data_IF_790110070503
#
_entry.id   IF_790110070503
#
_cell.length_a   1.000
_cell.length_b   1.000
_cell.length_c   1.000
_cell.angle_alpha   90.00
_cell.angle_beta   90.00
_cell.angle_gamma   90.00
#
_symmetry.space_group_name_H-M   'P 1'
#
loop_
_entity.id
_entity.type
_entity.pdbx_description
1 polymer ?
#
# COMPACT_ATOMS: atom_id res chain seq x y z
N UNK A 1 10.38 -17.63 25.05
CA UNK A 1 10.03 -16.90 24.01
C UNK A 1 9.74 -18.81 23.25
N UNK A 2 8.82 -18.93 22.82
CA UNK A 2 7.82 -19.93 21.85
C UNK A 2 7.03 -19.35 21.34
N UNK A 3 7.27 -20.19 19.87
CA UNK A 3 6.30 -20.26 18.56
C UNK A 3 5.99 -21.54 18.66
N UNK A 4 4.40 -20.74 18.73
CA UNK A 4 3.50 -21.91 18.96
C UNK A 4 2.71 -21.93 17.31
N UNK A 5 2.66 -23.09 17.02
CA UNK A 5 2.10 -23.66 15.50
C UNK A 5 0.31 -24.25 16.15
N UNK A 6 -0.82 -23.67 15.30
CA UNK A 6 -1.87 -24.19 15.03
C UNK A 6 -2.25 -25.08 14.00
N UNK A 7 -3.13 -26.02 13.91
CA UNK A 7 -3.43 -26.71 12.81
C UNK A 7 -4.97 -27.66 12.68
N UNK A 8 -5.26 -27.60 11.49
CA UNK A 8 -6.92 -27.90 10.88
C UNK A 8 -7.04 -29.25 11.38
N UNK A 9 -8.34 -30.03 11.77
CA UNK A 9 -8.09 -31.40 11.96
C UNK A 9 -7.30 -31.77 10.52
N UNK A 10 -7.23 -31.87 9.74
CA UNK A 10 -6.35 -32.21 8.43
C UNK A 10 -5.11 -32.14 8.62
N UNK A 11 -4.51 -31.44 9.74
CA UNK A 11 -3.44 -31.72 9.97
C UNK A 11 -2.48 -29.90 8.62
N UNK A 12 -3.34 -29.22 8.21
CA UNK A 12 -2.64 -28.45 7.36
C UNK A 12 -2.21 -27.35 8.69
N UNK A 13 -1.01 -26.52 8.64
CA UNK A 13 -0.90 -25.53 9.11
C UNK A 13 -1.78 -24.73 8.97
N UNK A 14 -2.22 -24.14 10.00
CA UNK A 14 -3.40 -22.84 10.02
C UNK A 14 -2.60 -21.70 10.47
N UNK A 15 -2.17 -21.27 11.49
CA UNK A 15 -1.30 -20.29 12.05
C UNK A 15 0.22 -20.23 12.83
N UNK A 16 0.98 -19.69 12.94
CA UNK A 16 2.22 -19.56 13.85
C UNK A 16 2.16 -18.29 14.66
N UNK A 17 2.13 -18.12 15.64
CA UNK A 17 2.07 -17.03 16.96
C UNK A 17 3.66 -16.81 17.90
N UNK A 18 4.35 -16.51 17.78
CA UNK A 18 5.42 -15.99 19.19
C UNK A 18 4.89 -15.77 20.18
N UNK A 19 5.32 -16.13 21.44
CA UNK A 19 4.83 -15.42 22.49
C UNK A 19 6.13 -15.29 23.13
N UNK A 20 5.98 -14.32 24.04
CA UNK A 20 7.27 -13.94 25.11
C UNK A 20 6.29 -13.88 26.61
N UNK A 21 7.07 -14.46 27.63
CA UNK A 21 6.09 -13.85 28.83
C UNK A 21 4.73 -13.87 28.71
N UNK A 22 4.28 -15.53 28.05
CA UNK A 22 2.98 -15.41 28.07
C UNK A 22 2.14 -14.26 27.18
N UNK A 23 2.50 -13.69 26.35
CA UNK A 23 1.99 -12.47 25.72
C UNK A 23 2.34 -12.45 23.83
N UNK A 24 1.64 -12.39 23.52
CA UNK A 24 2.05 -12.35 21.87
C UNK A 24 3.13 -11.31 21.48
N UNK A 25 4.12 -11.35 20.75
CA UNK A 25 5.32 -11.19 20.66
C UNK A 25 6.19 -11.10 19.40
N UNK A 26 6.31 -10.16 18.32
CA UNK A 26 6.50 -10.30 17.24
C UNK A 26 5.71 -11.07 15.92
N UNK A 27 6.53 -11.75 14.81
CA UNK A 27 4.94 -12.61 13.87
C UNK A 27 4.06 -12.90 14.31
N UNK A 28 3.04 -12.71 13.70
CA UNK A 28 1.97 -13.71 13.80
C UNK A 28 1.51 -14.44 12.61
N UNK A 29 1.26 -15.55 11.65
CA UNK A 29 1.15 -15.53 10.23
C UNK A 29 0.08 -16.40 10.23
N UNK A 30 -0.86 -16.19 9.36
CA UNK A 30 -1.94 -16.90 9.37
C UNK A 30 -2.04 -17.69 7.15
N UNK A 31 -2.13 -18.91 7.57
CA UNK A 31 -2.47 -19.63 6.39
C UNK A 31 -3.78 -20.07 5.61
N UNK A 32 -3.95 -20.48 4.43
CA UNK A 32 -4.89 -20.99 3.55
C UNK A 32 -4.54 -22.86 4.18
N UNK A 33 -5.64 -23.48 3.76
CA UNK A 33 -5.51 -24.98 3.29
C UNK A 33 -4.76 -25.66 2.83
N UNK A 34 -4.30 -24.50 1.72
CA UNK A 34 -3.10 -25.09 0.29
C UNK A 34 -2.00 -24.87 1.32
N UNK A 35 -1.79 -24.34 2.05
CA UNK A 35 -0.43 -23.61 2.99
C UNK A 35 0.04 -22.16 2.49
N UNK A 36 -0.76 -21.11 1.80
CA UNK A 36 -0.60 -19.96 1.42
C UNK A 36 -0.73 -19.06 2.47
N UNK A 37 0.27 -18.16 2.36
CA UNK A 37 0.32 -17.03 3.35
C UNK A 37 -1.01 -15.78 3.16
N UNK A 38 -1.45 -16.12 3.86
CA UNK A 38 -2.89 -14.66 4.31
C UNK A 38 -2.56 -13.67 4.63
N UNK A 39 -1.88 -13.67 5.74
CA UNK A 39 -1.88 -12.44 6.23
C UNK A 39 -0.33 -13.18 7.45
N UNK A 40 0.65 -11.44 7.53
CA UNK A 40 1.38 -11.33 8.62
C UNK A 40 1.08 -9.90 9.29
N UNK A 41 0.97 -10.66 10.76
CA UNK A 41 0.54 -9.56 11.54
C UNK A 41 1.67 -8.83 12.72
N UNK A 42 2.16 -8.35 12.95
CA UNK A 42 2.84 -7.98 14.22
C UNK A 42 2.86 -7.72 15.62
N UNK A 43 2.97 -7.61 16.55
CA UNK A 43 2.75 -7.95 17.90
C UNK A 43 3.74 -7.45 19.07
N UNK A 44 3.44 -6.64 19.79
CA UNK A 44 4.46 -6.20 21.14
C UNK A 44 3.38 -6.03 22.59
N UNK A 45 3.33 -7.29 23.46
CA UNK A 45 2.98 -7.42 24.35
C UNK A 45 1.25 -7.83 24.31
N UNK A 46 1.06 -8.36 23.20
CA UNK A 46 -0.77 -8.61 23.00
C UNK A 46 -1.28 -7.39 22.16
N UNK A 47 -0.47 -6.62 21.93
CA UNK A 47 -1.18 -5.47 20.72
C UNK A 47 -0.40 -5.27 19.59
N UNK A 48 -1.27 -5.38 18.38
CA UNK A 48 -1.22 -5.20 17.41
C UNK A 48 0.29 -3.95 17.12
N UNK A 49 1.11 -4.13 16.22
CA UNK A 49 1.98 -2.82 16.79
C UNK A 49 3.44 -3.03 15.10
N UNK A 50 3.18 -2.07 14.24
CA UNK A 50 3.73 -1.87 13.11
C UNK A 50 2.59 -2.47 12.26
N UNK A 51 3.65 -2.62 10.84
CA UNK A 51 2.57 -3.12 9.61
C UNK A 51 2.42 -4.45 9.29
N UNK A 52 0.98 -4.55 9.40
CA UNK A 52 0.06 -5.92 8.77
C UNK A 52 0.12 -6.02 7.47
N UNK A 53 0.43 -7.40 6.84
CA UNK A 53 0.53 -7.67 5.34
C UNK A 53 -0.34 -8.66 5.47
N UNK A 54 -1.66 -8.51 4.29
CA UNK A 54 -2.61 -9.39 3.84
C UNK A 54 -2.60 -9.68 2.38
N UNK A 55 -2.41 -11.12 2.19
CA UNK A 55 -2.07 -11.59 0.54
C UNK A 55 -3.21 -11.56 -0.28
N UNK A 56 -3.69 -11.95 -1.31
CA UNK A 56 -4.15 -12.77 -2.04
C UNK A 56 -3.67 -14.19 -2.18
N UNK A 57 -5.04 -14.84 -2.24
CA UNK A 57 -4.64 -16.36 -2.98
C UNK A 57 -3.77 -16.35 -3.40
N UNK A 58 -3.22 -15.82 -4.55
CA UNK A 58 -1.88 -16.28 -5.72
C UNK A 58 -0.73 -15.81 -4.76
N UNK A 59 -0.79 -15.87 -3.39
CA UNK A 59 0.28 -15.09 -2.37
C UNK A 59 1.05 -13.81 -2.53
N UNK A 60 0.25 -12.81 -3.56
CA UNK A 60 0.80 -11.33 -3.75
C UNK A 60 -0.18 -10.41 -3.01
N UNK A 61 0.95 -9.47 -2.43
CA UNK A 61 0.43 -8.78 -1.63
C UNK A 61 -1.17 -7.90 -2.19
N UNK A 62 -2.05 -7.65 -0.61
CA UNK A 62 -2.65 -6.94 -1.18
C UNK A 62 -3.56 -5.74 -0.28
N UNK A 63 -2.77 -5.67 0.50
CA UNK A 63 -2.99 -4.77 1.85
C UNK A 63 -2.00 -4.43 2.54
N UNK A 64 -1.62 -3.51 2.66
CA UNK A 64 -0.83 -2.90 3.88
C UNK A 64 -1.58 -2.26 4.97
N UNK A 65 -1.31 -2.46 6.18
CA UNK A 65 -2.19 -1.67 7.38
C UNK A 65 -1.39 -1.49 8.94
N UNK A 66 -1.06 -0.26 8.96
CA UNK A 66 -0.12 0.26 9.98
C UNK A 66 -1.38 -0.08 11.27
N UNK A 67 -0.58 -0.45 12.47
CA UNK A 67 -1.17 -0.30 14.02
C UNK A 67 -0.44 -0.08 14.60
N UNK A 68 -1.02 1.06 15.77
CA UNK A 68 0.13 1.29 16.70
C UNK A 68 -1.21 0.72 18.01
N UNK A 69 -0.91 0.41 19.30
CA UNK A 69 -1.37 0.17 20.36
C UNK A 69 -2.30 -0.82 20.37
N UNK A 70 -2.42 -1.54 19.24
CA UNK A 70 -3.57 -2.47 19.11
C UNK A 70 -4.59 -1.68 18.27
N UNK A 71 -4.59 -0.48 17.69
CA UNK A 71 -5.14 0.25 16.66
C UNK A 71 -4.90 0.62 15.29
N UNK A 72 -5.54 0.56 14.31
CA UNK A 72 -5.23 0.90 12.42
C UNK A 72 -5.23 2.64 13.18
N UNK A 73 -3.76 3.20 13.00
CA UNK A 73 -3.31 4.10 12.59
C UNK A 73 -2.15 4.61 11.76
N UNK A 74 -2.69 5.69 10.85
CA UNK A 74 -1.55 5.97 9.68
C UNK A 74 -2.00 5.48 8.31
N UNK A 75 -1.21 6.03 7.49
CA UNK A 75 -1.35 5.50 5.56
C UNK A 75 -1.51 3.76 5.75
N UNK A 76 -2.27 3.19 4.82
CA UNK A 76 -2.07 2.11 4.55
C UNK A 76 -2.29 2.09 3.04
N UNK A 77 -1.83 1.00 2.42
CA UNK A 77 -1.72 0.74 0.63
C UNK A 77 -2.90 -0.15 1.02
N UNK A 78 -3.37 -0.33 -0.53
CA UNK A 78 -4.06 -1.41 -1.36
C UNK A 78 -3.51 -1.79 -2.76
N UNK A 79 -3.18 -3.09 -2.58
CA UNK A 79 -2.62 -3.29 -3.79
C UNK A 79 -3.95 -3.99 -4.78
N UNK A 80 -3.34 -4.56 -6.53
CA UNK A 80 -4.18 -4.91 -7.60
C UNK A 80 -3.24 -6.49 -7.51
N UNK A 81 -4.14 -7.40 -7.86
CA UNK A 81 -3.24 -8.33 -8.28
C UNK A 81 -1.99 -8.48 -9.41
N UNK A 82 -1.53 -7.45 -10.37
CA UNK A 82 -1.33 -7.01 -10.75
C UNK A 82 0.19 -6.24 -9.46
N UNK A 83 0.20 -5.95 -8.38
CA UNK A 83 0.90 -5.49 -8.09
C UNK A 83 1.00 -4.00 -7.95
N UNK A 84 0.45 -3.28 -8.68
CA UNK A 84 -0.06 -1.92 -8.66
C UNK A 84 -0.82 -1.05 -7.26
N UNK A 85 -0.20 -0.48 -6.93
CA UNK A 85 -1.37 0.34 -5.42
C UNK A 85 -2.10 1.32 -6.54
N UNK A 86 -3.28 1.13 -5.55
CA UNK A 86 -4.51 1.29 -6.15
C UNK A 86 -5.66 2.29 -5.37
N UNK A 87 -5.05 1.75 -4.44
CA UNK A 87 -5.78 2.84 -2.88
C UNK A 87 -4.42 3.14 -1.94
N UNK A 88 -4.34 4.24 -1.66
CA UNK A 88 -4.11 4.92 -0.25
C UNK A 88 -5.58 5.07 0.50
N UNK A 89 -5.31 4.31 1.69
CA UNK A 89 -5.94 4.35 2.83
C UNK A 89 -5.52 5.04 4.24
N UNK A 90 -6.41 5.86 4.79
CA UNK A 90 -5.93 6.93 5.40
C UNK A 90 -6.63 6.55 7.33
N UNK A 91 -6.39 5.64 7.88
CA UNK A 91 -6.51 5.34 9.30
C UNK A 91 -6.12 5.74 10.75
N UNK A 92 -7.04 6.37 11.70
CA UNK A 92 -7.17 7.03 12.74
C UNK A 92 -8.06 6.59 14.12
N UNK A 93 -7.22 6.26 14.81
CA UNK A 93 -7.97 5.56 16.15
C UNK A 93 -8.91 4.43 15.41
N UNK A 94 -7.72 3.47 14.96
CA UNK A 94 -8.95 2.36 14.80
C UNK A 94 -10.08 1.89 13.77
N UNK A 95 -9.91 3.02 12.97
CA UNK A 95 -10.80 3.46 11.65
C UNK A 95 -10.51 3.80 10.71
N UNK A 96 -10.78 3.30 9.79
CA UNK A 96 -11.02 4.23 7.95
C UNK A 96 -11.41 5.47 7.77
N UNK A 97 -10.49 6.50 7.73
CA UNK A 97 -10.90 8.27 7.84
C UNK A 97 -11.22 8.40 6.23
N UNK A 98 -10.03 7.92 5.73
CA UNK A 98 -10.09 8.30 3.83
C UNK A 98 -9.56 7.48 3.01
N UNK A 99 -10.21 6.72 2.10
CA UNK A 99 -10.23 6.61 0.66
C UNK A 99 -9.42 7.21 -0.09
N UNK A 100 -8.21 6.86 -0.99
CA UNK A 100 -8.11 7.89 -1.71
C UNK A 100 -7.74 7.03 -3.32
N UNK A 101 -8.42 6.06 -4.25
CA UNK A 101 -8.29 5.60 -4.91
C UNK A 101 -7.43 6.26 -6.09
N UNK A 102 -6.34 5.63 -7.04
CA UNK A 102 -5.49 5.82 -7.76
C UNK A 102 -4.63 4.94 -8.44
N UNK A 103 -4.19 5.17 -9.72
CA UNK A 103 -3.60 4.24 -10.74
C UNK A 103 -4.52 3.21 -11.52
N UNK A 104 -5.62 4.09 -11.59
CA UNK A 104 -6.55 3.13 -12.00
C UNK A 104 -6.40 3.06 -13.18
N UNK A 105 -6.58 1.07 -14.05
CA UNK A 105 -6.27 1.15 -15.53
C UNK A 105 -8.02 0.89 -15.95
N UNK A 106 -8.67 0.92 -16.67
CA UNK A 106 -9.63 0.75 -17.55
C UNK A 106 -10.52 -0.52 -18.06
N UNK A 107 -11.39 -0.98 -18.49
CA UNK A 107 -11.24 -1.98 -19.07
C UNK A 107 -10.58 -2.30 -20.75
N UNK A 108 -10.40 -1.11 -21.38
CA UNK A 108 -9.66 -0.73 -22.61
C UNK A 108 -8.20 -1.42 -22.33
N UNK A 109 -7.72 -1.05 -21.17
CA UNK A 109 -6.17 -0.87 -20.15
C UNK A 109 -5.53 0.21 -20.40
N UNK A 110 -6.35 1.39 -20.41
CA UNK A 110 -6.02 2.42 -20.39
C UNK A 110 -5.92 3.17 -18.72
N UNK A 111 -4.71 4.20 -18.52
CA UNK A 111 -4.43 4.75 -17.42
C UNK A 111 -5.49 5.88 -17.49
N UNK A 112 -6.14 6.07 -16.33
CA UNK A 112 -7.49 7.34 -16.09
C UNK A 112 -7.40 7.41 -14.09
N UNK A 113 -7.21 8.78 -14.55
CA UNK A 113 -7.31 9.97 -13.10
C UNK A 113 -5.79 9.83 -12.37
N UNK A 114 -6.22 10.21 -10.97
CA UNK A 114 -5.36 10.29 -10.43
C UNK A 114 -3.70 8.77 -10.64
N UNK A 115 -2.59 9.51 -10.97
CA UNK A 115 -1.47 8.46 -10.79
C UNK A 115 -0.41 8.60 -9.93
N UNK A 116 -0.43 8.02 -9.15
CA UNK A 116 0.91 8.15 -8.16
C UNK A 116 2.15 7.30 -8.56
N UNK A 117 3.48 6.65 -8.56
CA UNK A 117 4.53 5.92 -8.18
C UNK A 117 5.13 6.09 -6.72
N UNK A 118 5.90 5.59 -6.34
CA UNK A 118 6.39 5.62 -4.75
C UNK A 118 7.97 5.22 -4.87
N UNK A 119 8.77 5.59 -4.66
CA UNK A 119 10.01 5.69 -3.69
C UNK A 119 9.75 3.88 -2.79
N UNK A 120 10.64 3.21 -3.13
CA UNK A 120 10.98 2.09 -2.19
C UNK A 120 10.62 2.30 -0.94
N UNK A 121 11.20 4.19 -0.03
CA UNK A 121 10.64 4.65 1.11
C UNK A 121 9.38 4.72 1.59
N UNK A 122 8.20 4.81 0.25
CA UNK A 122 7.12 5.10 0.20
C UNK A 122 6.60 6.53 0.02
N UNK A 123 7.88 6.89 -0.09
CA UNK A 123 7.31 8.84 -0.56
C UNK A 123 7.03 9.02 -1.87
N UNK A 124 6.08 9.57 -2.23
CA UNK A 124 5.34 9.86 -3.92
C UNK A 124 7.06 9.95 -4.68
N UNK A 125 6.96 9.44 -5.48
CA UNK A 125 8.42 9.85 -6.78
C UNK A 125 7.54 10.44 -7.91
N UNK A 126 6.48 10.45 -8.08
CA UNK A 126 5.59 11.27 -8.94
C UNK A 126 4.13 11.01 -8.64
N UNK A 127 3.91 11.89 -9.69
CA UNK A 127 2.33 12.28 -9.56
C UNK A 127 2.04 13.21 -10.54
N UNK A 128 0.45 12.44 -11.24
CA UNK A 128 -0.68 13.15 -12.03
C UNK A 128 -1.63 13.02 -12.71
N UNK A 129 -2.42 12.92 -13.73
CA UNK A 129 -3.85 12.58 -14.07
C UNK A 129 -3.78 12.17 -15.44
N UNK A 130 -4.04 11.46 -15.68
CA UNK A 130 -4.08 10.52 -17.06
C UNK A 130 -5.95 10.62 -17.52
N UNK A 131 -5.69 10.82 -18.70
CA UNK A 131 -7.23 10.77 -19.46
C UNK A 131 -6.38 9.80 -20.68
N UNK A 132 -7.30 8.63 -20.93
CA UNK A 132 -6.59 7.85 -21.77
C UNK A 132 -5.24 7.20 -22.21
N UNK A 133 -4.74 6.67 -21.09
CA UNK A 133 -3.23 7.17 -21.48
C UNK A 133 -2.11 8.36 -21.38
N UNK A 134 -3.07 9.45 -21.95
CA UNK A 134 -2.23 11.01 -22.05
C UNK A 134 -2.31 11.37 -20.58
N UNK A 135 -0.97 12.23 -20.19
CA UNK A 135 -1.09 13.02 -18.83
C UNK A 135 -1.94 14.17 -19.52
N UNK A 136 -2.39 14.67 -18.70
CA UNK A 136 -4.02 15.94 -18.43
C UNK A 136 -3.12 16.76 -17.01
N UNK A 137 -3.10 18.01 -17.39
CA UNK A 137 -2.42 18.88 -16.39
C UNK A 137 -1.34 19.09 -15.74
N UNK A 138 -0.97 19.39 -14.71
CA UNK A 138 0.38 19.35 -13.93
C UNK A 138 1.02 17.78 -13.33
N UNK A 139 1.89 17.83 -14.06
CA UNK A 139 2.81 16.17 -13.74
C UNK A 139 3.95 16.45 -12.73
N UNK A 140 4.32 16.21 -11.56
CA UNK A 140 5.14 16.18 -10.64
C UNK A 140 6.18 15.44 -10.20
N UNK A 141 7.23 15.36 -9.67
CA UNK A 141 8.31 14.36 -9.80
C UNK A 141 9.62 15.39 -8.26
N UNK A 142 9.09 13.73 -7.55
CA UNK A 142 10.03 14.23 -6.11
C UNK A 142 10.96 13.06 -6.07
N UNK A 143 12.21 13.73 -5.20
CA UNK A 143 13.31 12.99 -5.26
C UNK A 143 12.98 12.07 -3.82
N UNK A 144 13.76 11.21 -3.10
CA UNK A 144 13.26 10.25 -2.33
C UNK A 144 13.46 11.31 -0.68
N UNK A 145 13.77 12.08 -1.23
CA UNK A 145 13.43 12.90 0.15
C UNK A 145 12.32 13.71 0.66
N UNK A 146 11.61 13.64 -0.62
CA UNK A 146 10.25 14.10 -0.82
C UNK A 146 10.07 15.64 -1.55
N UNK A 147 11.79 16.18 -1.89
CA UNK A 147 11.39 17.69 -2.42
C UNK A 147 11.04 17.13 -3.64
N UNK A 148 10.30 18.37 -4.08
CA UNK A 148 9.94 18.61 -6.28
C UNK A 148 11.12 18.72 -6.57
N UNK A 149 11.24 17.88 -7.74
CA UNK A 149 12.56 18.20 -8.41
C UNK A 149 12.07 18.66 -10.13
N UNK A 150 11.01 18.26 -10.51
CA UNK A 150 10.52 18.69 -11.79
C UNK A 150 8.81 19.02 -11.63
N UNK A 151 8.04 19.98 -12.30
CA UNK A 151 6.84 20.04 -12.22
C UNK A 151 6.82 20.81 -13.84
N UNK A 152 5.80 19.82 -14.38
CA UNK A 152 5.83 19.92 -16.31
C UNK A 152 4.17 19.80 -16.31
N UNK A 153 3.70 20.85 -16.81
CA UNK A 153 2.27 20.85 -17.84
C UNK A 153 1.66 20.17 -18.66
N UNK A 154 1.00 19.37 -19.23
CA UNK A 154 0.67 18.71 -20.24
C UNK A 154 -0.82 18.81 -20.57
N UNK A 155 -0.90 19.49 -21.63
CA UNK A 155 -2.48 18.78 -22.62
C UNK A 155 -2.21 17.74 -23.41
N UNK A 156 -2.91 16.85 -23.78
CA UNK A 156 -3.26 15.59 -24.01
C UNK A 156 -2.25 15.10 -23.92
N UNK A 157 -1.22 14.72 -23.55
CA UNK A 157 0.16 14.12 -23.16
C UNK A 157 1.09 14.75 -24.09
N UNK A 158 0.72 16.32 -24.56
CA UNK A 158 2.04 17.09 -25.03
C UNK A 158 2.51 17.99 -23.85
N UNK A 159 3.51 18.54 -23.68
CA UNK A 159 4.14 19.12 -23.15
C UNK A 159 3.29 20.77 -23.61
N UNK A 160 2.51 21.43 -22.80
CA UNK A 160 2.16 23.00 -22.69
C UNK A 160 3.61 23.96 -22.36
N UNK A 161 4.49 24.15 -23.42
CA UNK A 161 5.02 25.40 -23.44
C UNK A 161 5.11 26.69 -22.70
N UNK A 162 4.15 27.16 -23.16
CA UNK A 162 3.56 28.30 -22.86
C UNK A 162 3.05 28.32 -20.99
N UNK A 163 2.60 27.23 -20.48
CA UNK A 163 2.43 27.28 -19.27
C UNK A 163 3.26 27.36 -18.34
N UNK A 164 4.62 26.42 -19.14
CA UNK A 164 5.67 26.02 -18.39
C UNK A 164 6.78 27.26 -17.94
N UNK A 165 6.53 28.18 -18.81
CA UNK A 165 7.05 29.35 -18.82
C UNK A 165 6.98 30.40 -17.56
N UNK A 166 5.28 30.06 -17.04
CA UNK A 166 4.89 30.82 -15.68
C UNK A 166 4.79 29.71 -14.48
N UNK A 167 5.63 28.39 -14.86
CA UNK A 167 5.60 27.56 -13.11
C UNK A 167 7.01 27.45 -12.79
N UNK A 168 7.80 28.42 -13.77
CA UNK A 168 9.19 28.46 -13.45
C UNK A 168 9.91 29.89 -12.85
N UNK A 169 8.86 30.50 -12.11
CA UNK A 169 9.03 32.27 -11.61
C UNK A 169 9.02 31.94 -10.06
#
# INVERSE_FOLDING_TARGET
DSLWRFYTPQGALQSETNYAADKKEGPMRKYDTAGTLLSEEFYAADLREGVAHYFYPNGKLQREVPFKAGKEEGRGLEYSEDGRVVALLYYGAGMLRKREDINRIDRAGMKQGPWREFHPNGKVRNEGTYVDDRLQGIFKEYDALGNLKDLVKYDAGVVDAKAQETLTV
#
